data_IF_846247494364
#
_entry.id   IF_846247494364
#
_cell.length_a   1.000
_cell.length_b   1.000
_cell.length_c   1.000
_cell.angle_alpha   90.00
_cell.angle_beta   90.00
_cell.angle_gamma   90.00
#
_symmetry.space_group_name_H-M   'P 1'
#
loop_
_entity.id
_entity.type
_entity.pdbx_description
1 polymer ?
#
# COMPACT_ATOMS: atom_id res chain seq x y z
N UNK A 1 16.01 13.20 9.23
CA UNK A 1 15.83 11.86 8.84
C UNK A 1 14.12 11.90 9.77
N UNK A 2 13.31 11.35 8.77
CA UNK A 2 12.08 11.39 9.04
C UNK A 2 12.01 10.24 10.29
N UNK A 3 10.80 10.85 11.66
CA UNK A 3 10.61 9.93 12.43
C UNK A 3 10.36 8.25 12.44
N UNK A 4 9.58 8.60 10.92
CA UNK A 4 8.96 6.47 10.45
C UNK A 4 10.24 5.84 9.96
N UNK A 5 11.04 6.74 9.39
CA UNK A 5 11.98 5.78 8.93
C UNK A 5 13.17 4.92 10.06
N UNK A 6 13.53 5.71 11.28
CA UNK A 6 13.85 5.77 12.07
C UNK A 6 13.40 4.41 12.89
N UNK A 7 12.01 4.57 13.30
CA UNK A 7 11.27 3.41 13.61
C UNK A 7 10.80 2.43 12.91
N UNK A 8 10.82 2.66 11.66
CA UNK A 8 10.55 1.29 10.81
C UNK A 8 11.85 0.59 10.88
N UNK A 9 13.09 1.05 11.22
CA UNK A 9 14.17 0.62 11.18
C UNK A 9 14.75 -0.23 12.69
N UNK A 10 14.03 0.55 14.09
CA UNK A 10 13.74 0.01 14.82
C UNK A 10 12.88 -1.12 15.20
N UNK A 11 12.03 -0.76 14.07
CA UNK A 11 11.32 -2.28 14.39
C UNK A 11 11.57 -3.41 13.91
N UNK A 12 12.28 -3.68 12.31
CA UNK A 12 13.09 -4.15 11.70
C UNK A 12 14.12 -5.05 12.66
N UNK A 13 14.93 -4.17 13.47
CA UNK A 13 15.96 -4.79 14.02
C UNK A 13 15.73 -5.81 15.38
N UNK A 14 14.17 -5.07 15.98
CA UNK A 14 13.85 -6.02 16.79
C UNK A 14 12.95 -7.29 16.52
N UNK A 15 12.47 -7.17 14.91
CA UNK A 15 11.93 -8.16 14.41
C UNK A 15 13.28 -9.49 14.21
N UNK A 16 14.12 -8.96 13.85
CA UNK A 16 15.69 -9.85 13.27
C UNK A 16 16.19 -10.49 15.00
N UNK A 17 16.01 -9.55 15.85
CA UNK A 17 17.21 -9.77 17.13
C UNK A 17 15.80 -11.23 17.91
N UNK A 18 14.33 -11.06 17.49
CA UNK A 18 13.57 -11.98 18.15
C UNK A 18 13.82 -13.32 17.18
N UNK A 19 14.45 -13.83 16.33
CA UNK A 19 14.99 -14.78 16.01
C UNK A 19 14.27 -14.69 14.16
N UNK A 20 13.62 -13.72 13.49
CA UNK A 20 13.29 -14.09 12.45
C UNK A 20 14.26 -14.25 11.48
N UNK A 21 14.43 -15.12 10.05
CA UNK A 21 15.08 -15.38 9.83
C UNK A 21 14.84 -14.69 8.27
N UNK A 22 13.54 -14.53 8.34
CA UNK A 22 13.01 -14.52 6.99
C UNK A 22 11.69 -13.33 7.06
N UNK A 23 10.95 -12.20 6.28
CA UNK A 23 9.52 -11.81 6.81
C UNK A 23 8.59 -11.77 5.52
N UNK A 24 7.66 -12.34 5.49
CA UNK A 24 6.41 -12.45 4.27
C UNK A 24 5.55 -11.14 4.74
N UNK A 25 5.63 -10.26 3.78
CA UNK A 25 4.42 -9.13 3.97
C UNK A 25 3.68 -8.84 2.87
N UNK A 26 2.73 -8.73 3.14
CA UNK A 26 1.44 -8.24 2.34
C UNK A 26 1.05 -6.88 2.14
N UNK A 27 1.62 -6.23 0.77
CA UNK A 27 1.16 -4.72 1.12
C UNK A 27 1.92 -3.58 1.90
N UNK A 28 2.88 -3.27 1.94
CA UNK A 28 3.89 -2.56 2.91
C UNK A 28 3.28 -1.38 2.54
N UNK A 29 2.75 -0.32 3.77
CA UNK A 29 2.98 1.03 3.97
C UNK A 29 3.27 1.51 2.31
N UNK A 30 4.72 1.48 2.49
CA UNK A 30 5.58 2.08 2.21
C UNK A 30 7.17 0.88 1.43
N UNK A 31 6.90 0.71 0.21
CA UNK A 31 7.90 -0.32 -0.48
C UNK A 31 9.43 0.05 0.49
N UNK A 32 9.97 0.91 0.16
CA UNK A 32 11.84 1.36 0.69
C UNK A 32 11.91 0.63 2.40
N UNK A 33 10.29 0.14 2.86
CA UNK A 33 10.70 -0.20 4.34
C UNK A 33 11.18 -1.58 4.15
N UNK A 34 11.21 -2.25 3.17
CA UNK A 34 12.33 -3.54 3.07
C UNK A 34 13.06 -3.48 3.37
N UNK A 35 13.58 -2.22 2.60
CA UNK A 35 15.41 -2.24 2.84
C UNK A 35 16.41 -1.79 4.30
N UNK A 36 14.99 -1.83 5.32
CA UNK A 36 15.38 -1.44 6.92
C UNK A 36 15.71 -2.81 7.40
N UNK A 37 15.43 -4.02 6.76
CA UNK A 37 15.74 -5.25 7.39
C UNK A 37 16.93 -5.81 6.82
N UNK A 38 17.63 -6.25 7.65
CA UNK A 38 19.45 -7.11 7.07
C UNK A 38 19.16 -8.65 6.68
N UNK A 39 17.58 -9.12 6.91
CA UNK A 39 17.23 -10.41 6.34
C UNK A 39 16.09 -10.03 5.14
N UNK A 40 16.13 -11.19 4.57
CA UNK A 40 15.37 -11.27 3.33
C UNK A 40 13.80 -10.70 3.80
N UNK A 41 13.13 -10.09 2.79
CA UNK A 41 11.84 -9.77 2.89
C UNK A 41 11.54 -10.26 1.81
N UNK A 42 10.23 -10.56 1.84
CA UNK A 42 9.20 -10.82 0.34
C UNK A 42 8.04 -9.68 0.57
N UNK A 43 7.72 -8.92 -0.01
CA UNK A 43 6.71 -8.15 0.14
C UNK A 43 6.07 -8.67 -0.67
N UNK A 44 4.72 -9.42 -0.57
CA UNK A 44 3.51 -9.58 -1.65
C UNK A 44 2.40 -8.63 -1.71
N UNK A 45 1.50 -8.45 -3.15
CA UNK A 45 0.66 -7.77 -3.23
C UNK A 45 -0.67 -8.53 -3.37
N UNK A 46 -1.72 -8.06 -2.76
CA UNK A 46 -2.95 -8.67 -2.98
C UNK A 46 -3.66 -8.25 -3.75
N UNK A 47 -2.90 -7.38 -4.84
CA UNK A 47 -4.11 -6.77 -5.71
C UNK A 47 -4.57 -7.89 -7.25
N UNK A 48 -3.49 -9.13 -7.46
CA UNK A 48 -3.98 -9.70 -8.46
C UNK A 48 -4.93 -10.26 -7.82
N UNK A 49 -5.14 -10.72 -6.34
CA UNK A 49 -6.12 -11.55 -5.77
C UNK A 49 -7.16 -10.75 -6.39
N UNK A 50 -7.32 -9.50 -5.84
CA UNK A 50 -8.85 -8.80 -5.72
C UNK A 50 -8.69 -8.44 -7.27
N UNK A 51 -8.50 -8.30 -8.53
CA UNK A 51 -8.91 -8.45 -9.50
C UNK A 51 -9.34 -9.61 -10.18
N UNK A 52 -9.18 -11.03 -9.67
CA UNK A 52 -9.87 -11.23 -9.98
C UNK A 52 -11.04 -12.18 -9.01
N UNK A 53 -10.95 -11.60 -7.68
CA UNK A 53 -12.46 -11.88 -7.44
C UNK A 53 -13.21 -10.63 -7.66
N UNK A 54 -12.80 -9.35 -8.41
CA UNK A 54 -13.79 -8.87 -8.76
C UNK A 54 -14.48 -9.33 -10.04
N UNK A 55 -13.35 -9.36 -11.18
CA UNK A 55 -13.62 -10.08 -12.52
C UNK A 55 -15.50 -11.20 -12.55
N UNK A 56 -14.79 -12.13 -10.98
CA UNK A 56 -16.14 -13.57 -11.22
C UNK A 56 -17.04 -12.74 -10.50
N UNK A 57 -16.94 -11.72 -9.62
CA UNK A 57 -17.89 -11.32 -8.45
C UNK A 57 -18.81 -10.34 -9.61
N UNK A 58 -18.32 -9.20 -10.62
CA UNK A 58 -18.99 -8.18 -10.97
C UNK A 58 -18.76 -8.23 -12.75
N UNK A 59 -19.84 -8.69 -13.20
CA UNK A 59 -19.93 -8.60 -14.67
C UNK A 59 -20.19 -8.11 -15.17
N UNK A 60 -20.25 -6.32 -14.96
CA UNK A 60 -20.35 -5.12 -15.90
C UNK A 60 -19.28 -4.56 -15.82
N UNK A 61 -19.35 -3.82 -17.19
CA UNK A 61 -17.93 -3.39 -17.91
C UNK A 61 -18.03 -2.12 -17.56
N UNK A 62 -18.96 -2.03 -16.73
CA UNK A 62 -19.23 -0.07 -15.95
C UNK A 62 -18.15 -0.02 -14.45
N UNK A 63 -16.92 -0.78 -14.76
CA UNK A 63 -16.33 -0.50 -13.17
C UNK A 63 -15.02 0.69 -13.48
N UNK A 64 -15.35 1.35 -12.38
CA UNK A 64 -13.78 2.29 -12.18
C UNK A 64 -12.85 2.49 -11.17
N UNK A 65 -11.80 2.23 -10.41
CA UNK A 65 -11.28 2.23 -9.37
C UNK A 65 -11.18 3.53 -8.72
N UNK A 66 -11.37 3.41 -7.79
CA UNK A 66 -11.60 4.43 -7.07
C UNK A 66 -10.25 4.78 -5.71
N UNK A 67 -9.83 5.64 -5.62
CA UNK A 67 -8.27 5.94 -4.79
C UNK A 67 -9.10 6.94 -3.78
N UNK A 68 -9.56 6.15 -2.31
CA UNK A 68 -9.91 7.20 -1.54
C UNK A 68 -9.46 8.53 -0.39
N UNK A 69 -7.83 8.22 -1.17
CA UNK A 69 -7.15 9.77 -1.02
C UNK A 69 -6.20 9.22 -1.99
N UNK A 70 -4.89 10.49 -1.88
CA UNK A 70 -3.98 10.64 -3.05
C UNK A 70 -2.84 9.51 -2.08
N UNK A 71 -2.86 9.24 -0.89
CA UNK A 71 -2.00 8.16 -0.44
C UNK A 71 -2.65 6.50 -1.20
N UNK A 72 -3.45 6.27 -1.51
CA UNK A 72 -3.96 5.27 -1.97
C UNK A 72 -4.23 4.89 -3.67
N UNK A 73 -3.47 6.16 -4.40
CA UNK A 73 -3.59 6.44 -5.98
C UNK A 73 -2.68 5.03 -6.41
N UNK A 74 -1.68 4.30 -6.47
CA UNK A 74 -0.75 3.51 -6.80
C UNK A 74 -1.55 2.55 -6.46
N UNK A 75 -2.12 1.86 -5.51
CA UNK A 75 -2.89 1.01 -5.20
C UNK A 75 -3.73 0.54 -6.15
N UNK A 76 -4.76 1.68 -6.11
CA UNK A 76 -5.99 1.60 -7.39
C UNK A 76 -5.57 2.12 -8.49
N UNK A 77 -4.79 2.61 -8.81
CA UNK A 77 -3.96 2.47 -10.65
C UNK A 77 -3.53 0.80 -10.93
N UNK A 78 -2.98 0.37 -9.95
CA UNK A 78 -2.49 -1.39 -10.32
C UNK A 78 -3.49 -2.27 -10.55
N UNK A 79 -5.01 -1.78 -9.51
CA UNK A 79 -5.85 -2.79 -9.79
C UNK A 79 -6.44 -2.31 -11.12
N UNK A 80 -6.61 -1.19 -11.46
CA UNK A 80 -7.59 -0.55 -12.62
C UNK A 80 -6.79 -1.44 -13.86
N UNK A 81 -5.33 -1.62 -13.62
CA UNK A 81 -4.48 -1.88 -14.99
C UNK A 81 -4.75 -2.87 -15.26
N UNK A 82 -4.97 -3.67 -13.95
CA UNK A 82 -5.06 -5.48 -14.26
C UNK A 82 -6.52 -5.67 -14.72
N UNK A 83 -7.57 -5.06 -14.34
CA UNK A 83 -9.49 -4.90 -14.38
C UNK A 83 -9.30 -3.95 -16.11
N UNK A 84 -8.48 -3.22 -16.41
CA UNK A 84 -8.42 -2.66 -17.92
C UNK A 84 -9.66 -1.59 -17.48
N UNK A 85 -9.42 -0.49 -16.23
CA UNK A 85 -10.74 0.25 -16.67
C UNK A 85 -9.89 1.34 -15.29
N UNK A 86 -11.04 2.46 -15.60
CA UNK A 86 -10.24 3.74 -14.97
C UNK A 86 -10.19 3.96 -13.85
N UNK A 87 -9.54 5.12 -13.50
CA UNK A 87 -8.98 5.62 -12.62
C UNK A 87 -9.75 6.88 -11.99
N UNK A 88 -10.02 6.78 -10.44
CA UNK A 88 -10.57 7.72 -10.23
C UNK A 88 -10.12 8.48 -8.38
N UNK A 89 -9.82 9.74 -8.17
CA UNK A 89 -9.05 9.80 -7.32
C UNK A 89 -9.76 10.92 -6.09
N UNK A 90 -9.87 10.56 -5.26
CA UNK A 90 -10.95 11.64 -3.90
C UNK A 90 -10.07 12.49 -3.81
N UNK A 91 -9.88 14.06 -4.22
CA UNK A 91 -8.98 14.95 -3.19
C UNK A 91 -9.42 15.28 -2.04
N UNK A 92 -9.24 14.28 -0.90
CA UNK A 92 -9.02 14.18 0.51
C UNK A 92 -8.61 15.78 1.48
N UNK A 93 -8.83 16.55 1.68
CA UNK A 93 -8.39 18.23 1.94
C UNK A 93 -8.27 17.91 3.33
N UNK A 94 -7.37 18.06 4.46
CA UNK A 94 -7.45 18.41 5.77
C UNK A 94 -7.30 19.99 5.87
N UNK A 95 -8.19 20.79 6.55
CA UNK A 95 -7.95 21.91 6.94
C UNK A 95 -6.76 22.08 7.59
N UNK A 96 -5.71 22.94 7.27
CA UNK A 96 -4.69 23.02 7.84
C UNK A 96 -4.81 23.89 8.74
N UNK A 97 -4.30 23.61 10.59
CA UNK A 97 -4.52 24.23 11.94
C UNK A 97 -4.08 25.91 12.05
N UNK A 98 -3.32 25.71 11.33
CA UNK A 98 -3.19 26.92 11.53
C UNK A 98 -3.67 27.86 10.49
N UNK A 99 -4.41 27.37 9.39
CA UNK A 99 -5.26 28.16 8.70
C UNK A 99 -6.90 28.56 8.87
N UNK A 100 -7.07 27.79 10.48
CA UNK A 100 -8.49 28.00 10.86
C UNK A 100 -8.30 29.06 12.30
N UNK A 101 -7.34 29.90 11.90
CA UNK A 101 -7.36 30.67 12.43
C UNK A 101 -8.64 31.88 12.55
#
# INVERSE_FOLDING_TARGET
>A
MPRTSISAKLVSNLITKAGADRVVTVDLHAGQIQGFFDIPVDNLFATPIFARHVRKKIKSKRIICVAPDVGGTERARALGKLLNVGLAIVDKRRPNLVNLK
#
